data_IF_718423828144
#
_entry.id   IF_718423828144
#
_cell.length_a   1.000
_cell.length_b   1.000
_cell.length_c   1.000
_cell.angle_alpha   90.00
_cell.angle_beta   90.00
_cell.angle_gamma   90.00
#
_symmetry.space_group_name_H-M   'P 1'
#
loop_
_entity.id
_entity.type
_entity.pdbx_description
1 polymer ?
#
# COMPACT_ATOMS: atom_id res chain seq x y z
N UNK A 1 -6.30 6.99 3.49
CA UNK A 1 -6.43 7.06 1.79
C UNK A 1 -8.07 6.80 1.80
N UNK A 2 -8.44 7.95 1.60
CA UNK A 2 -10.07 7.46 0.82
C UNK A 2 -9.85 7.62 -0.59
N UNK A 3 -10.00 6.60 -1.11
CA UNK A 3 -10.35 6.36 -2.43
C UNK A 3 -11.95 6.34 -2.80
N UNK A 4 -12.52 7.94 -2.72
CA UNK A 4 -13.94 7.93 -2.67
C UNK A 4 -14.27 8.04 -4.58
N UNK A 5 -15.53 7.11 -4.11
CA UNK A 5 -16.27 7.19 -5.46
C UNK A 5 -16.53 8.14 -6.00
N UNK A 6 -16.02 8.82 -7.25
CA UNK A 6 -16.53 10.25 -8.09
C UNK A 6 -17.61 10.00 -8.54
N UNK A 7 -18.88 10.14 -7.54
CA UNK A 7 -20.22 10.59 -8.49
C UNK A 7 -20.26 12.03 -8.65
N UNK A 8 -20.36 12.55 -10.36
CA UNK A 8 -20.61 13.54 -10.67
C UNK A 8 -21.24 14.80 -10.22
N UNK A 9 -20.56 15.50 -9.73
CA UNK A 9 -21.00 17.39 -9.61
C UNK A 9 -19.75 17.96 -9.48
N UNK A 10 -19.68 18.98 -11.05
CA UNK A 10 -18.68 20.15 -11.10
C UNK A 10 -19.04 20.82 -9.95
N UNK A 11 -18.17 20.96 -9.11
CA UNK A 11 -17.72 22.06 -8.46
C UNK A 11 -16.18 22.09 -7.98
N UNK A 12 -15.81 23.35 -9.09
CA UNK A 12 -14.16 23.74 -8.51
C UNK A 12 -13.90 24.01 -7.51
N UNK A 13 -13.96 22.93 -6.35
CA UNK A 13 -13.20 23.27 -5.12
C UNK A 13 -11.66 23.05 -5.21
N UNK A 14 -11.09 24.63 -4.86
CA UNK A 14 -9.60 24.82 -4.72
C UNK A 14 -9.30 23.71 -3.04
N UNK A 15 -8.98 22.91 -3.11
CA UNK A 15 -8.50 21.85 -2.59
C UNK A 15 -7.16 22.58 -1.73
N UNK A 16 -7.30 23.87 -0.77
CA UNK A 16 -7.16 24.20 0.51
C UNK A 16 -6.00 23.26 0.86
N UNK A 17 -4.56 23.05 0.58
CA UNK A 17 -3.32 22.81 1.24
C UNK A 17 -3.20 23.42 2.44
N UNK A 18 -4.04 23.07 3.18
CA UNK A 18 -3.51 23.43 5.10
C UNK A 18 -3.83 22.17 5.71
N UNK A 19 -2.92 21.34 5.39
CA UNK A 19 -2.50 20.56 6.97
C UNK A 19 -1.02 20.24 6.52
N UNK A 20 0.03 20.57 7.40
CA UNK A 20 1.01 19.99 7.44
C UNK A 20 1.33 18.72 7.43
N UNK A 21 0.91 17.27 7.20
CA UNK A 21 1.13 16.37 7.29
C UNK A 21 2.77 16.54 6.93
N UNK A 22 3.48 16.24 7.91
CA UNK A 22 4.87 16.00 7.45
C UNK A 22 4.65 14.23 7.17
N UNK A 23 5.05 14.26 6.22
CA UNK A 23 5.58 13.15 5.41
C UNK A 23 6.19 12.14 6.60
N UNK A 24 6.10 10.99 6.38
CA UNK A 24 6.23 10.21 7.43
C UNK A 24 8.42 9.60 7.17
N UNK A 25 9.03 9.43 8.20
CA UNK A 25 10.24 9.52 7.26
C UNK A 25 9.92 8.10 6.39
N UNK A 26 11.22 8.14 5.35
CA UNK A 26 11.65 6.62 4.56
C UNK A 26 12.31 5.81 5.82
N UNK A 27 11.55 4.38 5.50
CA UNK A 27 12.10 3.67 6.56
C UNK A 27 13.43 3.32 5.85
N UNK A 28 14.13 2.82 6.84
CA UNK A 28 15.65 2.46 6.85
C UNK A 28 15.63 1.26 6.49
N UNK A 29 14.57 -0.09 6.58
CA UNK A 29 14.27 -1.24 6.47
C UNK A 29 12.84 -1.46 5.87
N UNK A 30 13.14 -2.86 4.58
CA UNK A 30 11.49 -3.23 4.66
C UNK A 30 11.47 -4.44 5.43
N UNK A 31 10.21 -4.90 5.72
CA UNK A 31 9.50 -6.07 6.24
C UNK A 31 10.78 -6.62 5.65
N UNK A 32 11.66 -7.51 6.93
CA UNK A 32 12.58 -8.74 6.83
C UNK A 32 12.08 -10.20 7.74
N UNK A 33 11.76 -11.51 7.14
CA UNK A 33 11.85 -11.92 7.89
C UNK A 33 12.93 -12.79 8.37
N UNK A 34 12.63 -13.43 9.69
CA UNK A 34 13.84 -13.83 10.59
C UNK A 34 13.79 -15.29 10.58
N UNK A 35 12.22 -16.05 10.50
CA UNK A 35 11.84 -17.03 10.48
C UNK A 35 11.82 -17.88 9.70
N UNK A 36 11.64 -18.95 9.41
CA UNK A 36 11.38 -20.33 8.22
C UNK A 36 11.30 -20.70 9.03
N UNK A 37 10.15 -22.35 8.61
CA UNK A 37 9.40 -22.84 8.94
C UNK A 37 9.40 -23.57 10.68
N UNK A 38 8.97 -22.55 11.00
CA UNK A 38 8.03 -22.36 12.47
C UNK A 38 6.78 -22.30 12.63
N UNK A 39 6.23 -22.67 13.69
CA UNK A 39 5.04 -22.24 13.78
C UNK A 39 4.81 -21.17 14.78
N UNK A 40 4.65 -20.47 13.96
CA UNK A 40 4.16 -19.02 15.23
C UNK A 40 3.34 -18.60 15.82
N UNK A 41 3.68 -18.18 16.88
CA UNK A 41 2.38 -17.56 17.93
C UNK A 41 1.40 -16.32 17.74
N UNK A 42 0.35 -16.60 17.82
CA UNK A 42 -0.20 -15.19 17.62
C UNK A 42 0.24 -13.60 17.54
N UNK A 43 1.09 -13.75 18.89
CA UNK A 43 1.65 -12.83 19.46
C UNK A 43 2.75 -11.98 17.81
N UNK A 44 4.03 -13.37 17.74
CA UNK A 44 4.74 -13.05 16.47
C UNK A 44 4.28 -12.55 15.19
N UNK A 45 3.10 -13.14 15.02
CA UNK A 45 1.59 -12.94 13.67
C UNK A 45 1.34 -11.61 13.63
N UNK A 46 0.73 -11.00 14.83
CA UNK A 46 0.29 -9.99 14.64
C UNK A 46 0.85 -8.52 15.07
N UNK A 47 2.69 -8.99 15.59
CA UNK A 47 3.64 -7.93 15.03
C UNK A 47 3.89 -7.99 14.03
N UNK A 48 4.26 -8.86 13.28
CA UNK A 48 5.18 -9.41 12.02
C UNK A 48 3.84 -8.32 10.79
N UNK A 49 2.15 -8.82 11.20
CA UNK A 49 1.47 -7.87 9.98
C UNK A 49 1.77 -5.87 10.35
N UNK A 50 1.40 -5.95 11.60
CA UNK A 50 1.93 -4.56 12.22
C UNK A 50 2.68 -3.87 11.39
N UNK A 51 4.12 -4.76 11.74
CA UNK A 51 4.96 -4.47 10.91
C UNK A 51 5.49 -3.87 9.68
N UNK A 52 5.27 -4.83 8.63
CA UNK A 52 4.21 -4.92 7.25
C UNK A 52 3.74 -3.59 7.00
N UNK A 53 2.69 -3.80 7.54
CA UNK A 53 1.74 -2.46 7.13
C UNK A 53 1.94 -1.36 7.24
N UNK A 54 2.29 -1.19 8.28
CA UNK A 54 3.00 0.35 8.91
C UNK A 54 4.32 0.78 8.10
N UNK A 55 5.24 0.12 7.75
CA UNK A 55 6.16 -0.18 6.59
C UNK A 55 5.46 0.20 5.17
N UNK A 56 4.70 -0.03 4.99
CA UNK A 56 3.92 -0.34 3.45
C UNK A 56 3.36 0.67 3.68
N UNK A 57 2.39 1.58 5.20
CA UNK A 57 1.96 3.03 5.16
C UNK A 57 3.31 4.08 4.73
N UNK A 58 4.68 3.95 5.38
CA UNK A 58 5.25 4.71 4.81
C UNK A 58 5.53 5.20 3.25
N UNK A 59 6.27 3.90 3.18
CA UNK A 59 6.34 3.92 1.91
C UNK A 59 5.26 3.94 0.74
N UNK A 60 4.31 3.85 1.07
CA UNK A 60 3.07 4.60 0.37
C UNK A 60 3.00 5.49 -0.28
N UNK A 61 2.55 6.59 1.28
CA UNK A 61 2.79 8.25 1.35
C UNK A 61 4.14 8.57 0.92
N UNK A 62 4.75 8.08 0.89
CA UNK A 62 5.85 8.79 -0.11
C UNK A 62 6.18 8.59 -1.68
N UNK A 63 5.91 7.68 -1.78
CA UNK A 63 5.18 7.27 -3.00
C UNK A 63 4.31 8.35 -3.62
N UNK A 64 3.17 8.36 -2.93
CA UNK A 64 2.34 8.95 -3.36
C UNK A 64 2.56 10.57 -3.84
N UNK A 65 3.15 11.34 -2.72
CA UNK A 65 4.20 12.20 -2.53
C UNK A 65 4.60 12.61 -3.50
N UNK A 66 5.60 12.10 -4.07
CA UNK A 66 6.40 12.14 -5.29
C UNK A 66 5.97 11.74 -6.47
N UNK A 67 4.78 11.43 -6.24
CA UNK A 67 3.70 10.48 -7.29
C UNK A 67 3.05 11.58 -7.95
N UNK A 68 2.83 12.45 -7.11
CA UNK A 68 1.66 13.29 -7.28
C UNK A 68 2.41 14.75 -7.90
N UNK A 69 3.98 15.48 -7.84
CA UNK A 69 4.56 16.21 -8.76
C UNK A 69 4.21 15.81 -10.23
N UNK A 70 3.98 16.73 -10.91
CA UNK A 70 3.75 17.07 -12.12
C UNK A 70 5.16 16.99 -13.10
N UNK A 71 6.28 17.26 -12.44
CA UNK A 71 7.26 16.81 -13.22
C UNK A 71 8.35 16.91 -11.69
N UNK A 72 9.14 15.10 -12.26
CA UNK A 72 10.07 14.93 -11.48
C UNK A 72 11.60 15.34 -11.69
N UNK A 73 12.32 15.59 -10.74
CA UNK A 73 13.79 16.05 -11.50
C UNK A 73 14.58 14.49 -11.41
N UNK A 74 15.24 14.42 -12.18
CA UNK A 74 16.69 13.01 -12.07
C UNK A 74 16.90 12.43 -10.51
N UNK A 75 16.96 13.08 -9.33
CA UNK A 75 17.19 12.71 -8.08
C UNK A 75 15.58 11.99 -8.05
N UNK A 76 14.60 12.94 -7.73
CA UNK A 76 13.00 12.86 -7.50
C UNK A 76 12.76 11.42 -7.98
N UNK A 77 13.11 11.01 -9.47
CA UNK A 77 12.81 9.91 -9.94
C UNK A 77 13.87 9.03 -9.25
N UNK A 78 15.02 8.99 -9.01
CA UNK A 78 15.52 8.22 -8.58
C UNK A 78 15.35 7.58 -7.44
N UNK A 79 14.82 8.59 -6.38
CA UNK A 79 14.30 8.25 -5.26
C UNK A 79 12.56 7.73 -5.21
N UNK A 80 11.85 7.76 -6.38
CA UNK A 80 10.49 7.18 -6.73
C UNK A 80 11.04 5.78 -7.08
N UNK A 81 11.74 5.55 -7.63
CA UNK A 81 12.05 4.25 -7.80
C UNK A 81 12.54 3.29 -6.98
N UNK A 82 13.38 4.00 -6.41
CA UNK A 82 13.96 2.99 -5.16
C UNK A 82 12.52 3.17 -3.79
N UNK A 83 11.55 3.86 -3.90
CA UNK A 83 10.59 3.58 -2.58
C UNK A 83 9.76 2.70 -3.39
N UNK A 84 9.79 2.56 -4.95
CA UNK A 84 8.74 1.77 -5.18
C UNK A 84 9.57 -0.16 -5.60
N UNK A 85 10.72 0.15 -5.56
CA UNK A 85 11.68 -1.31 -5.23
C UNK A 85 11.60 -1.28 -3.75
N UNK A 86 11.80 -0.78 -2.68
CA UNK A 86 11.46 -0.98 -1.01
C UNK A 86 10.47 -1.87 -0.94
N UNK A 87 8.76 -1.24 -2.17
CA UNK A 87 7.54 -1.53 -1.74
C UNK A 87 7.56 -3.10 -2.04
N UNK A 88 7.84 -3.59 -3.45
CA UNK A 88 7.65 -4.58 -3.79
C UNK A 88 8.60 -5.66 -2.87
N UNK A 89 9.73 -5.26 -2.54
CA UNK A 89 10.60 -5.79 -1.27
C UNK A 89 10.27 -6.30 -0.24
N UNK A 90 8.70 -5.26 0.12
CA UNK A 90 8.10 -5.43 1.64
C UNK A 90 7.23 -6.15 1.16
N UNK A 91 6.98 -6.57 -0.37
CA UNK A 91 5.42 -7.65 -0.09
C UNK A 91 5.96 -8.89 -0.75
N UNK A 92 6.63 -8.62 -1.18
CA UNK A 92 7.39 -10.09 -1.48
C UNK A 92 8.10 -11.00 -0.19
N UNK A 93 8.64 -10.64 0.41
CA UNK A 93 9.39 -10.74 1.93
C UNK A 93 8.07 -11.46 2.62
N UNK A 94 6.98 -10.74 3.00
CA UNK A 94 6.13 -10.50 4.19
C UNK A 94 5.33 -12.06 3.46
N UNK A 95 4.99 -11.97 2.03
CA UNK A 95 4.08 -13.22 0.94
C UNK A 95 5.29 -14.39 1.60
N UNK A 96 6.53 -14.45 1.40
CA UNK A 96 7.42 -15.29 1.97
C UNK A 96 7.37 -15.90 3.10
N UNK A 97 7.53 -14.64 4.32
CA UNK A 97 7.40 -15.18 5.74
C UNK A 97 6.21 -16.09 6.00
N UNK A 98 4.89 -15.70 5.79
CA UNK A 98 3.78 -16.48 5.59
C UNK A 98 3.61 -17.41 4.65
N UNK A 99 4.51 -17.80 4.03
CA UNK A 99 4.53 -19.08 3.14
C UNK A 99 4.95 -20.26 3.80
N UNK A 100 6.30 -19.06 4.29
CA UNK A 100 7.62 -20.60 4.52
C UNK A 100 7.26 -20.90 6.39
N UNK A 101 5.71 -20.44 7.10
CA UNK A 101 5.89 -20.50 8.37
C UNK A 101 4.50 -21.10 8.69
N UNK A 102 4.17 -22.10 9.72
CA UNK A 102 2.80 -22.31 9.74
C UNK A 102 1.93 -21.32 10.99
N UNK A 103 1.16 -20.50 10.32
CA UNK A 103 0.16 -19.49 10.88
C UNK A 103 -0.66 -19.84 11.92
N UNK A 104 -1.03 -19.56 13.25
CA UNK A 104 -1.98 -19.43 13.85
C UNK A 104 -3.33 -19.79 13.37
N UNK A 105 -4.30 -20.92 14.48
CA UNK A 105 -4.89 -21.32 13.60
C UNK A 105 -6.18 -20.11 13.55
N UNK A 106 -6.84 -19.89 13.04
CA UNK A 106 -8.05 -18.67 12.14
C UNK A 106 -6.85 -17.22 11.73
N UNK A 107 -5.97 -17.66 11.64
CA UNK A 107 -5.44 -16.00 11.00
C UNK A 107 -4.99 -16.53 9.82
N UNK A 108 -4.64 -17.77 9.08
CA UNK A 108 -4.01 -18.14 7.99
C UNK A 108 -5.36 -17.57 6.75
N UNK A 109 -6.06 -16.50 6.32
CA UNK A 109 -7.23 -16.83 5.31
C UNK A 109 -6.80 -14.90 5.42
N UNK A 110 -7.20 -14.39 6.75
CA UNK A 110 -7.26 -13.04 6.90
C UNK A 110 -5.40 -12.50 6.32
N UNK A 111 -4.81 -13.36 7.39
CA UNK A 111 -3.22 -12.84 6.73
C UNK A 111 -2.70 -12.88 5.26
N UNK A 112 -3.52 -13.86 4.58
CA UNK A 112 -3.52 -14.22 3.23
C UNK A 112 -3.93 -12.86 2.70
N UNK A 113 -4.98 -12.46 3.16
CA UNK A 113 -6.28 -11.90 2.40
C UNK A 113 -5.37 -10.23 2.27
N UNK A 114 -4.67 -9.98 3.66
CA UNK A 114 -3.99 -8.82 3.63
C UNK A 114 -2.84 -8.60 3.03
N UNK A 115 -2.16 -9.46 3.06
CA UNK A 115 -0.68 -9.28 1.95
C UNK A 115 -1.17 -9.26 0.18
N UNK A 116 -2.01 -9.93 0.40
CA UNK A 116 -2.60 -10.11 -1.29
C UNK A 116 -3.29 -8.86 -1.80
N UNK A 117 -3.94 -7.90 -0.54
CA UNK A 117 -4.88 -6.48 -1.10
C UNK A 117 -3.48 -5.73 -0.91
N UNK A 118 -2.67 -5.76 -0.09
CA UNK A 118 -1.98 -4.17 0.28
C UNK A 118 -1.02 -4.88 -0.89
N UNK A 119 -0.38 -5.82 -1.47
CA UNK A 119 0.14 -6.04 -2.71
C UNK A 119 -0.57 -5.45 -3.86
N UNK A 120 -1.75 -5.97 -4.51
CA UNK A 120 -2.25 -5.20 -5.30
C UNK A 120 -2.32 -3.51 -5.30
N UNK A 121 -2.41 -3.25 -4.16
CA UNK A 121 -2.93 -1.66 -3.85
C UNK A 121 -0.98 -0.99 -4.45
N UNK A 122 -0.21 -1.44 -3.80
CA UNK A 122 0.68 -0.97 -4.22
C UNK A 122 1.46 -1.66 -5.36
N UNK A 123 1.25 -2.42 -5.90
CA UNK A 123 1.24 -2.63 -7.78
C UNK A 123 0.31 -1.59 -8.59
N UNK A 124 -1.02 -1.12 -8.02
CA UNK A 124 -1.97 -0.36 -8.71
C UNK A 124 -0.98 0.99 -8.39
N UNK A 125 -0.60 1.26 -7.31
CA UNK A 125 0.25 2.66 -7.12
C UNK A 125 1.43 3.11 -7.53
N UNK A 126 2.33 1.68 -7.94
CA UNK A 126 3.47 1.85 -8.64
C UNK A 126 3.43 2.14 -9.85
N UNK A 127 1.95 1.74 -10.40
CA UNK A 127 1.85 1.52 -11.92
C UNK A 127 0.78 2.99 -12.56
N UNK A 128 0.08 3.31 -11.29
CA UNK A 128 -0.27 4.63 -11.32
C UNK A 128 0.60 6.01 -11.70
N UNK A 129 1.62 5.81 -10.29
CA UNK A 129 2.69 6.89 -10.44
C UNK A 129 3.70 6.77 -11.83
N UNK A 130 4.24 5.58 -12.36
CA UNK A 130 4.93 5.38 -13.46
C UNK A 130 4.38 6.18 -14.89
N UNK A 131 2.72 5.90 -15.15
CA UNK A 131 2.26 5.99 -16.04
C UNK A 131 2.32 7.57 -16.07
N UNK A 132 1.42 8.38 -14.67
CA UNK A 132 1.63 9.48 -14.09
C UNK A 132 2.97 10.72 -15.06
N UNK A 133 3.52 10.21 -14.08
CA UNK A 133 5.22 10.83 -14.64
C UNK A 133 5.67 10.99 -16.47
N UNK A 134 4.75 9.61 -17.10
CA UNK A 134 5.36 9.48 -18.68
C UNK A 134 3.83 9.94 -19.20
N UNK A 135 2.83 10.79 -18.83
CA UNK A 135 1.47 10.58 -19.38
C UNK A 135 2.03 12.64 -20.25
N UNK A 136 1.94 12.94 -21.48
CA UNK A 136 1.56 14.10 -21.61
C UNK A 136 -0.09 14.33 -21.31
N UNK A 137 -0.44 15.82 -21.21
CA UNK A 137 -1.73 15.96 -20.04
C UNK A 137 -2.76 15.65 -20.74
N UNK A 138 -2.70 14.72 -21.93
CA UNK A 138 -3.83 14.43 -22.63
C UNK A 138 -4.06 13.20 -22.96
N UNK A 139 -3.84 12.06 -22.77
CA UNK A 139 -3.92 10.60 -22.67
C UNK A 139 -4.24 9.68 -21.46
N UNK A 140 -5.57 10.19 -21.15
CA UNK A 140 -6.10 9.55 -19.79
C UNK A 140 -6.57 7.95 -20.25
N UNK A 141 -6.66 7.23 -21.73
CA UNK A 141 -6.56 6.07 -21.76
C UNK A 141 -5.84 5.04 -21.11
N UNK A 142 -4.24 5.29 -20.68
CA UNK A 142 -3.49 4.21 -20.10
C UNK A 142 -3.72 4.24 -18.36
N UNK A 143 -4.09 5.59 -18.12
CA UNK A 143 -4.81 5.11 -16.91
C UNK A 143 -6.36 4.67 -16.06
N UNK A 144 -7.08 4.79 -17.47
CA UNK A 144 -8.40 4.34 -17.56
C UNK A 144 -8.52 3.00 -17.62
N UNK A 145 -7.63 2.15 -18.51
CA UNK A 145 -7.16 0.62 -18.47
C UNK A 145 -6.55 0.45 -16.89
N UNK A 146 -5.22 0.78 -16.52
CA UNK A 146 -4.86 0.11 -15.23
C UNK A 146 -6.07 0.64 -14.55
N UNK A 147 -7.56 1.52 -13.96
CA UNK A 147 -7.89 1.32 -13.34
C UNK A 147 -8.89 -0.08 -13.56
N UNK A 148 -9.49 0.44 -14.76
CA UNK A 148 -10.31 -1.07 -14.73
C UNK A 148 -9.59 -1.98 -14.69
N UNK A 149 -8.13 -2.65 -14.72
CA UNK A 149 -7.58 -3.80 -14.38
C UNK A 149 -7.55 -4.06 -12.88
N UNK A 150 -7.39 -3.16 -11.84
CA UNK A 150 -7.81 -3.35 -10.41
C UNK A 150 -8.96 -2.75 -9.73
N UNK A 151 -10.25 -2.29 -10.35
CA UNK A 151 -10.91 -2.04 -9.27
C UNK A 151 -11.71 -3.49 -8.72
N UNK A 152 -11.70 -4.77 -9.37
CA UNK A 152 -11.83 -5.35 -8.50
C UNK A 152 -11.31 -5.99 -7.07
N UNK A 153 -9.92 -5.67 -7.30
CA UNK A 153 -9.26 -6.19 -6.23
C UNK A 153 -8.63 -4.90 -5.63
N UNK A 154 -8.93 -3.51 -6.11
CA UNK A 154 -8.50 -2.88 -5.07
C UNK A 154 -9.79 -1.50 -4.92
N UNK A 155 -10.53 -2.24 -3.99
CA UNK A 155 -11.76 -1.17 -3.54
C UNK A 155 -12.30 -1.37 -1.87
N UNK A 156 -13.01 -0.54 -1.69
CA UNK A 156 -13.22 -0.99 -0.48
C UNK A 156 -14.16 -1.65 0.03
N UNK A 157 -14.82 -2.53 -0.72
CA UNK A 157 -14.95 -4.26 -0.34
C UNK A 157 -13.93 -4.81 0.31
N UNK A 158 -13.08 -4.51 -0.63
CA UNK A 158 -11.78 -6.11 -0.07
C UNK A 158 -11.18 -5.01 0.92
N UNK A 159 -10.80 -3.80 1.11
CA UNK A 159 -10.36 -3.31 2.56
C UNK A 159 -11.01 -3.03 3.68
N UNK A 160 -12.86 -3.25 3.59
CA UNK A 160 -13.53 -3.54 4.61
C UNK A 160 -13.00 -5.65 4.79
N UNK A 161 -12.66 -6.09 4.48
CA UNK A 161 -12.41 -7.26 4.32
C UNK A 161 -11.13 -7.25 5.32
N UNK A 162 -10.35 -6.72 4.97
CA UNK A 162 -8.71 -6.55 5.85
C UNK A 162 -9.19 -5.92 7.09
N UNK A 163 -9.69 -4.72 7.19
CA UNK A 163 -9.83 -4.32 8.23
C UNK A 163 -10.59 -4.76 9.19
N UNK A 164 -11.62 -5.74 8.89
CA UNK A 164 -12.75 -6.24 9.99
C UNK A 164 -11.43 -7.69 10.52
N UNK A 165 -10.74 -8.16 9.29
CA UNK A 165 -9.99 -9.26 10.02
C UNK A 165 -9.02 -8.42 11.34
N UNK A 166 -8.22 -7.05 11.00
CA UNK A 166 -7.60 -6.75 11.80
C UNK A 166 -8.20 -6.68 13.25
N UNK A 167 -9.36 -6.05 13.31
CA UNK A 167 -10.34 -5.78 14.21
C UNK A 167 -10.29 -6.35 14.93
N UNK A 168 -10.86 -8.16 14.18
CA UNK A 168 -11.53 -9.26 14.83
C UNK A 168 -9.82 -10.20 15.65
N UNK A 169 -9.16 -9.31 15.24
CA UNK A 169 -7.76 -10.05 16.09
C UNK A 169 -6.72 -9.00 16.51
N UNK A 170 -7.23 -8.03 16.60
CA UNK A 170 -6.66 -6.65 17.66
C UNK A 170 -5.16 -6.63 17.36
N UNK A 171 -5.38 -6.18 15.61
CA UNK A 171 -4.24 -5.87 15.73
C UNK A 171 -4.16 -4.19 14.64
N UNK A 172 -3.58 -3.31 16.00
CA UNK A 172 -3.60 -2.19 15.23
C UNK A 172 -2.56 -1.51 14.52
N UNK A 173 -2.59 -0.98 13.44
CA UNK A 173 -1.84 0.01 12.37
C UNK A 173 -2.12 1.05 11.89
N UNK A 174 -1.22 1.77 11.59
CA UNK A 174 -1.14 2.99 11.13
C UNK A 174 -2.27 3.13 9.48
N UNK A 175 -2.04 1.75 9.02
CA UNK A 175 -2.13 2.01 7.22
C UNK A 175 -3.77 2.09 7.47
N UNK A 176 -4.44 1.75 7.75
CA UNK A 176 -6.22 2.08 8.02
C UNK A 176 -6.74 2.87 8.67
N UNK A 177 -5.85 3.66 9.88
CA UNK A 177 -6.51 4.84 10.51
C UNK A 177 -6.49 6.11 9.30
N UNK A 178 -7.79 6.31 10.39
CA UNK A 178 -8.90 7.11 9.01
C UNK A 178 -8.33 9.23 9.62
#
# INVERSE_FOLDING_TARGET
MILGACSGHDDHEKINKNDDEKLPPIPKKVFVDQKSNKQLSEKELKKSIKTYLNTNKDLADNITDLGSETKLNKKDKKKLNKLQHMSKENDQNFEDYIRKNELPKGYKEGTELTGKYTKETNDYLNQLTSKLQKLDKKDTKEIDKLNSKYKDKVNGKQQKKVENFLKDKDIETKAFEK
#
